data_IF_155032258700
#
_entry.id   IF_155032258700
#
_cell.length_a   1.000
_cell.length_b   1.000
_cell.length_c   1.000
_cell.angle_alpha   90.00
_cell.angle_beta   90.00
_cell.angle_gamma   90.00
#
_symmetry.space_group_name_H-M   'P 1'
#
loop_
_entity.id
_entity.type
_entity.pdbx_description
1 polymer ?
#
# COMPACT_ATOMS: atom_id res chain seq x y z
N UNK A 1 -23.25 -12.57 -2.96
CA UNK A 1 -22.82 -10.98 -2.39
C UNK A 1 -21.90 -10.16 -2.99
N UNK A 2 -22.60 -9.34 -3.25
CA UNK A 2 -21.65 -8.50 -4.18
C UNK A 2 -21.44 -7.34 -3.71
N UNK A 3 -20.04 -7.02 -3.49
CA UNK A 3 -19.54 -5.80 -3.10
C UNK A 3 -18.70 -4.50 -3.92
N UNK A 4 -19.30 -3.79 -3.47
CA UNK A 4 -18.42 -1.94 -4.04
C UNK A 4 -17.40 -1.63 -3.18
N UNK A 5 -16.38 -1.77 -3.70
CA UNK A 5 -14.80 -0.98 -2.90
C UNK A 5 -14.43 0.33 -3.28
N UNK A 6 -14.37 1.15 -2.95
CA UNK A 6 -13.73 2.36 -3.21
C UNK A 6 -12.65 2.99 -2.78
N UNK A 7 -11.47 3.17 -3.48
CA UNK A 7 -10.26 3.32 -2.44
C UNK A 7 -10.11 4.88 -3.11
N UNK A 8 -9.97 5.98 -2.31
CA UNK A 8 -9.37 7.35 -2.36
C UNK A 8 -8.48 7.95 -1.51
N UNK A 9 -7.84 7.11 -0.71
CA UNK A 9 -6.70 7.61 0.17
C UNK A 9 -5.65 8.24 -0.09
N UNK A 10 -5.17 8.63 -0.86
CA UNK A 10 -3.80 9.14 -1.97
C UNK A 10 -4.07 9.60 -3.01
N UNK A 11 -3.65 9.73 -4.11
CA UNK A 11 -3.55 9.66 -5.49
C UNK A 11 -3.90 8.65 -6.76
N UNK A 12 -4.70 7.62 -6.37
CA UNK A 12 -5.49 6.54 -7.17
C UNK A 12 -6.86 6.90 -6.50
N UNK A 13 -7.68 7.10 -7.81
CA UNK A 13 -9.29 6.86 -7.75
C UNK A 13 -9.38 5.65 -8.52
N UNK A 14 -10.12 4.59 -7.47
CA UNK A 14 -9.94 3.54 -7.72
C UNK A 14 -11.73 2.86 -6.80
N UNK A 15 -12.30 1.91 -8.30
CA UNK A 15 -13.39 1.09 -7.69
C UNK A 15 -13.42 -0.28 -8.01
N UNK A 16 -14.14 -0.69 -7.03
CA UNK A 16 -13.85 -2.51 -7.93
C UNK A 16 -15.03 -3.52 -7.44
N UNK A 17 -15.84 -3.97 -8.33
CA UNK A 17 -16.68 -4.95 -7.62
C UNK A 17 -16.20 -6.53 -7.59
N UNK A 18 -16.59 -6.96 -6.34
CA UNK A 18 -16.17 -8.25 -6.18
C UNK A 18 -17.63 -9.15 -5.47
N UNK A 19 -17.05 -10.16 -5.78
CA UNK A 19 -18.30 -11.52 -5.16
C UNK A 19 -17.79 -12.29 -4.04
N UNK A 20 -18.69 -12.43 -3.35
CA UNK A 20 -18.01 -13.28 -1.94
C UNK A 20 -16.86 -12.66 -1.78
N UNK A 21 -16.22 -11.46 -1.69
CA UNK A 21 -14.99 -11.08 -0.92
C UNK A 21 -13.75 -11.64 -1.89
N UNK A 22 -13.64 -12.60 -2.81
CA UNK A 22 -12.38 -13.01 -3.35
C UNK A 22 -12.61 -13.11 -4.75
N UNK A 23 -14.09 -13.16 -5.50
CA UNK A 23 -13.35 -13.06 -7.32
C UNK A 23 -14.00 -11.49 -7.54
N UNK A 24 -12.71 -11.19 -8.09
CA UNK A 24 -12.78 -9.65 -8.55
C UNK A 24 -13.72 -9.95 -9.78
N UNK A 25 -14.73 -9.18 -10.06
CA UNK A 25 -15.64 -8.76 -11.50
C UNK A 25 -14.93 -7.78 -12.45
N UNK A 26 -14.67 -6.74 -11.08
CA UNK A 26 -13.90 -5.03 -11.29
C UNK A 26 -12.88 -4.91 -10.86
N UNK A 27 -11.79 -4.33 -11.29
CA UNK A 27 -10.97 -3.46 -10.70
C UNK A 27 -10.58 -2.43 -11.61
N UNK A 28 -10.78 -0.96 -11.51
CA UNK A 28 -10.50 0.12 -12.02
C UNK A 28 -10.06 1.30 -11.60
N UNK A 29 -8.62 1.59 -12.20
CA UNK A 29 -7.88 2.10 -10.81
C UNK A 29 -7.12 3.03 -12.22
N UNK A 30 -7.47 4.57 -11.66
CA UNK A 30 -6.93 5.85 -12.22
C UNK A 30 -6.02 6.67 -11.45
N UNK A 31 -4.66 6.71 -12.19
CA UNK A 31 -3.55 7.12 -11.36
C UNK A 31 -3.63 8.81 -11.38
N UNK A 32 -3.23 9.36 -10.75
CA UNK A 32 -3.31 10.93 -10.96
C UNK A 32 -1.32 11.66 -10.89
N UNK A 33 -0.32 10.00 -11.21
CA UNK A 33 1.10 10.65 -11.84
C UNK A 33 0.95 12.07 -12.76
N UNK A 34 0.99 11.89 -13.69
CA UNK A 34 0.70 12.92 -14.61
C UNK A 34 0.40 14.62 -13.65
N UNK A 35 -0.74 14.18 -12.92
CA UNK A 35 -0.73 15.54 -12.43
C UNK A 35 -0.36 16.07 -11.24
N UNK A 36 0.54 15.11 -10.59
CA UNK A 36 1.84 15.54 -9.82
C UNK A 36 2.88 15.25 -9.86
N UNK A 37 3.41 14.81 -11.11
CA UNK A 37 4.25 14.57 -11.61
C UNK A 37 5.36 15.95 -11.70
N UNK A 38 5.06 17.06 -12.39
CA UNK A 38 5.28 18.41 -12.00
C UNK A 38 5.87 18.87 -10.59
N UNK A 39 5.29 18.70 -10.02
CA UNK A 39 5.19 19.16 -8.44
C UNK A 39 6.42 18.01 -7.81
N UNK A 40 6.56 16.73 -8.34
CA UNK A 40 7.74 15.71 -8.44
C UNK A 40 7.38 15.00 -6.72
N UNK A 41 6.08 15.17 -6.83
CA UNK A 41 5.19 14.43 -5.35
C UNK A 41 3.88 14.90 -5.40
N UNK A 42 3.06 14.41 -4.65
CA UNK A 42 1.49 14.65 -4.63
C UNK A 42 1.30 15.76 -3.87
N UNK A 43 0.31 16.38 -4.59
CA UNK A 43 -0.66 17.69 -3.72
C UNK A 43 -1.74 17.08 -3.18
N UNK A 44 -2.00 17.60 -2.10
CA UNK A 44 -3.07 17.30 -1.45
C UNK A 44 -4.47 17.62 -2.18
N UNK A 45 -4.52 18.62 -2.04
CA UNK A 45 -5.97 19.37 -2.67
C UNK A 45 -6.16 19.35 -4.13
N UNK A 46 -4.81 18.93 -5.04
CA UNK A 46 -4.95 18.50 -6.01
C UNK A 46 -5.34 17.26 -6.43
N UNK A 47 -4.96 16.16 -5.53
CA UNK A 47 -5.42 15.27 -5.03
C UNK A 47 -6.91 15.30 -5.57
N UNK A 48 -7.82 15.75 -4.15
CA UNK A 48 -9.01 15.30 -3.16
C UNK A 48 -10.18 16.34 -4.40
N UNK A 49 -9.59 17.45 -5.45
CA UNK A 49 -10.15 17.89 -6.59
C UNK A 49 -10.30 17.20 -7.90
N UNK A 50 -9.40 16.24 -8.14
CA UNK A 50 -8.97 15.16 -8.98
C UNK A 50 -9.91 13.66 -9.05
N UNK A 51 -9.99 13.41 -7.11
CA UNK A 51 -10.76 12.28 -6.63
C UNK A 51 -12.46 12.99 -7.31
N UNK A 52 -13.06 14.35 -6.89
CA UNK A 52 -14.06 14.63 -7.02
C UNK A 52 -14.60 14.54 -8.84
N UNK A 53 -13.62 14.64 -9.51
CA UNK A 53 -13.78 14.82 -10.98
C UNK A 53 -14.24 13.36 -11.27
N UNK A 54 -13.48 12.79 -10.85
CA UNK A 54 -13.57 11.16 -11.20
C UNK A 54 -14.01 10.04 -10.85
N UNK A 55 -14.70 9.66 -9.30
CA UNK A 55 -15.13 9.32 -8.90
C UNK A 55 -16.70 8.51 -9.14
N UNK A 56 -17.32 8.94 -10.15
CA UNK A 56 -18.80 8.72 -10.65
C UNK A 56 -18.19 7.83 -11.71
N UNK A 57 -17.05 8.70 -12.65
CA UNK A 57 -16.84 7.62 -13.63
C UNK A 57 -16.24 6.39 -13.64
N UNK A 58 -15.35 6.21 -12.20
CA UNK A 58 -14.21 5.77 -12.23
C UNK A 58 -15.46 4.04 -11.65
N UNK A 59 -16.84 4.64 -10.88
CA UNK A 59 -17.41 3.59 -10.45
C UNK A 59 -18.54 3.35 -11.31
N UNK A 60 -18.90 4.13 -12.24
CA UNK A 60 -19.57 3.72 -13.52
C UNK A 60 -18.93 2.26 -14.28
N UNK A 61 -17.72 3.20 -14.61
CA UNK A 61 -17.07 2.08 -15.57
C UNK A 61 -16.39 0.45 -14.95
N UNK A 62 -16.73 0.52 -13.58
CA UNK A 62 -16.26 -0.36 -12.51
C UNK A 62 -17.47 -1.74 -12.86
N UNK A 63 -18.36 -0.80 -12.45
CA UNK A 63 -19.92 -1.81 -12.68
C UNK A 63 -20.10 -1.85 -14.48
N UNK A 64 -20.48 -1.33 -15.18
CA UNK A 64 -20.11 -1.93 -16.37
C UNK A 64 -19.20 -3.02 -17.13
N UNK A 65 -17.49 -3.00 -16.54
CA UNK A 65 -17.42 -4.35 -16.88
C UNK A 65 -17.24 -5.39 -16.03
N UNK A 66 -17.99 -5.29 -14.73
CA UNK A 66 -18.34 -6.07 -13.88
C UNK A 66 -20.01 -6.54 -14.56
N UNK A 67 -20.23 -6.14 -15.42
CA UNK A 67 -21.62 -6.20 -16.03
C UNK A 67 -22.54 -6.49 -14.57
N UNK A 68 -22.71 -5.57 -13.68
CA UNK A 68 -23.60 -5.50 -12.27
C UNK A 68 -24.41 -4.17 -12.44
N UNK A 69 -25.45 -3.71 -12.42
CA UNK A 69 -26.05 -2.58 -11.69
C UNK A 69 -26.06 -1.89 -10.54
N UNK A 70 -26.29 -0.86 -10.05
CA UNK A 70 -25.63 -0.32 -8.81
C UNK A 70 -27.01 -0.84 -7.36
N UNK A 71 -28.15 -1.03 -8.18
CA UNK A 71 -29.07 -1.80 -7.08
C UNK A 71 -28.95 -3.12 -6.93
N UNK A 72 -28.01 -3.86 -7.26
CA UNK A 72 -27.35 -5.15 -7.12
C UNK A 72 -25.95 -5.83 -6.23
N UNK A 73 -25.97 -4.77 -5.59
CA UNK A 73 -24.87 -3.79 -4.94
C UNK A 73 -25.30 -4.53 -3.59
N UNK A 74 -24.95 -5.73 -2.88
CA UNK A 74 -24.88 -6.14 -1.50
C UNK A 74 -24.27 -4.66 -0.16
N UNK A 75 -23.64 -4.67 -0.31
CA UNK A 75 -22.11 -3.93 0.71
C UNK A 75 -21.47 -3.19 0.07
N UNK A 76 -21.34 -1.53 0.60
CA UNK A 76 -20.24 -1.08 -0.15
C UNK A 76 -19.49 -0.57 1.26
N UNK A 77 -18.13 -0.86 0.63
CA UNK A 77 -16.90 -0.99 1.38
C UNK A 77 -15.77 0.12 0.30
N UNK A 78 -15.25 0.96 1.76
CA UNK A 78 -14.39 2.77 1.40
C UNK A 78 -13.66 2.77 2.30
N UNK A 79 -11.97 2.76 2.21
CA UNK A 79 -11.47 3.37 2.72
C UNK A 79 -11.49 4.60 3.44
N UNK A 80 -11.45 4.48 4.82
CA UNK A 80 -11.63 5.40 5.87
C UNK A 80 -10.44 6.12 6.43
N UNK A 81 -9.15 5.52 6.34
CA UNK A 81 -7.90 5.80 6.38
C UNK A 81 -6.66 4.65 6.91
N UNK A 82 -6.00 5.09 7.01
CA UNK A 82 -4.66 6.33 6.53
C UNK A 82 -5.05 7.04 5.36
N UNK A 83 -4.98 8.22 5.19
CA UNK A 83 -4.77 8.79 3.83
C UNK A 83 -4.68 10.61 4.07
N UNK A 84 -5.11 11.18 2.76
CA UNK A 84 -5.24 12.73 2.54
C UNK A 84 -6.59 12.67 3.19
N UNK A 85 -6.78 13.76 3.92
CA UNK A 85 -8.12 14.37 4.67
C UNK A 85 -8.76 14.21 3.35
N UNK A 86 -9.05 15.45 2.35
CA UNK A 86 -9.77 15.72 1.60
C UNK A 86 -10.30 14.34 0.77
N UNK A 87 -8.82 13.80 0.53
CA UNK A 87 -9.02 12.72 -0.48
C UNK A 87 -9.76 11.59 0.50
N UNK A 88 -9.72 11.15 1.28
CA UNK A 88 -10.86 10.02 1.95
C UNK A 88 -12.45 11.04 1.90
N UNK A 89 -12.83 12.04 2.62
CA UNK A 89 -13.46 12.30 2.12
C UNK A 89 -14.67 12.36 1.06
N UNK A 90 -13.75 12.11 0.17
CA UNK A 90 -14.67 12.30 -1.23
C UNK A 90 -15.57 10.92 -1.06
N UNK A 91 -14.35 9.65 -1.23
CA UNK A 91 -14.60 8.39 -1.36
C UNK A 91 -15.39 8.28 -0.40
N UNK A 92 -15.70 8.66 1.35
CA UNK A 92 -16.70 8.55 1.96
C UNK A 92 -17.90 8.95 2.05
N UNK A 93 -17.74 10.27 1.30
CA UNK A 93 -18.74 10.94 1.68
C UNK A 93 -20.12 9.88 -0.28
N UNK A 94 -19.03 10.12 -1.14
CA UNK A 94 -20.05 9.26 -2.19
C UNK A 94 -20.46 7.90 -1.64
N UNK A 95 -19.57 7.00 -1.01
CA UNK A 95 -20.10 5.74 -0.56
C UNK A 95 -21.21 5.58 0.47
N UNK A 96 -21.49 6.46 1.46
CA UNK A 96 -22.71 6.90 2.07
C UNK A 96 -23.47 7.43 1.29
N UNK A 97 -23.69 8.20 0.00
CA UNK A 97 -24.94 8.65 -0.10
C UNK A 97 -25.27 7.80 -1.26
N UNK A 98 -24.70 6.51 -1.76
CA UNK A 98 -24.81 5.55 -2.14
C UNK A 98 -25.84 4.57 -1.56
N UNK A 99 -25.17 4.07 0.14
CA UNK A 99 -25.48 3.05 0.62
C UNK A 99 -26.58 3.77 1.36
N UNK A 100 -26.94 5.39 1.62
CA UNK A 100 -28.12 6.02 2.07
C UNK A 100 -29.18 5.58 1.19
N UNK A 101 -28.91 5.87 -0.05
CA UNK A 101 -29.72 5.59 -1.63
C UNK A 101 -30.28 4.28 -1.48
N UNK A 102 -29.49 3.41 -1.70
CA UNK A 102 -29.90 1.97 -1.65
C UNK A 102 -30.36 0.96 -0.81
N UNK A 103 -30.73 2.02 0.38
CA UNK A 103 -30.26 1.50 1.88
C UNK A 103 -30.00 0.28 1.92
N UNK A 104 -28.24 0.10 1.84
CA UNK A 104 -27.71 -0.95 1.88
C UNK A 104 -26.39 -0.50 2.94
N UNK A 105 -25.98 -1.75 3.09
CA UNK A 105 -24.54 -1.30 4.79
C UNK A 105 -23.50 -0.41 4.14
N UNK A 106 -22.58 -0.01 4.71
CA UNK A 106 -21.19 0.31 4.55
C UNK A 106 -20.73 0.26 5.71
N UNK A 107 -18.91 -0.67 5.24
CA UNK A 107 -18.12 -0.12 5.53
C UNK A 107 -16.82 0.15 5.58
N UNK A 108 -16.40 0.95 7.13
CA UNK A 108 -15.23 1.51 6.39
C UNK A 108 -14.12 0.55 7.00
N UNK A 109 -13.13 0.54 6.23
CA UNK A 109 -12.00 -0.35 6.05
C UNK A 109 -10.41 0.73 6.03
N UNK A 110 -9.55 -0.23 6.76
CA UNK A 110 -8.15 0.51 7.45
C UNK A 110 -7.27 0.22 5.51
N UNK A 111 -7.10 1.28 5.29
CA UNK A 111 -6.11 1.17 3.71
C UNK A 111 -4.75 -0.07 4.31
N UNK A 112 -4.30 0.55 5.30
CA UNK A 112 -3.12 0.01 4.98
C UNK A 112 -3.09 -1.94 5.70
N UNK A 113 -3.93 -1.98 6.59
CA UNK A 113 -4.49 -3.60 6.30
C UNK A 113 -5.20 -4.45 5.27
N UNK A 114 -5.91 -3.13 4.76
CA UNK A 114 -6.63 -3.69 3.46
C UNK A 114 -5.30 -4.37 1.82
N UNK A 115 -3.82 -3.23 2.32
CA UNK A 115 -3.03 -4.15 1.43
C UNK A 115 -2.46 -5.02 1.72
N UNK A 116 -2.02 -5.13 3.22
CA UNK A 116 -1.71 -6.72 3.43
C UNK A 116 -3.03 -8.10 3.02
N UNK A 117 -4.35 -7.75 2.86
CA UNK A 117 -5.28 -8.46 3.23
C UNK A 117 -5.23 -8.47 1.08
N UNK A 118 -4.96 -7.77 0.49
CA UNK A 118 -4.64 -8.25 -0.92
C UNK A 118 -4.05 -9.50 -1.08
N UNK A 119 -3.28 -9.89 -0.77
CA UNK A 119 -2.35 -11.19 -0.48
C UNK A 119 -3.66 -12.53 -0.68
N UNK A 120 -4.51 -12.31 0.28
CA UNK A 120 -5.70 -13.11 0.37
C UNK A 120 -6.73 -13.13 -1.38
N UNK A 121 -6.32 -12.14 -1.90
CA UNK A 121 -7.14 -12.29 -2.92
C UNK A 121 -6.87 -13.62 -4.41
N UNK A 122 -5.20 -13.58 -4.17
CA UNK A 122 -4.69 -14.68 -4.85
C UNK A 122 -4.47 -15.77 -4.56
N UNK A 123 -4.47 -15.66 -2.82
CA UNK A 123 -3.85 -16.93 -1.96
C UNK A 123 -4.60 -17.45 -0.83
N UNK A 124 -5.48 -18.52 -1.09
CA UNK A 124 -6.39 -18.45 -0.28
C UNK A 124 -5.91 -19.36 1.12
N UNK A 125 -4.68 -19.73 1.15
CA UNK A 125 -3.81 -20.64 2.03
C UNK A 125 -2.94 -20.42 2.59
N UNK A 126 -2.81 -18.91 3.20
CA UNK A 126 -1.91 -18.14 4.02
C UNK A 126 -1.92 -18.82 5.39
N UNK A 127 -0.75 -19.20 5.58
CA UNK A 127 -0.75 -19.97 7.15
C UNK A 127 -0.30 -19.01 8.61
N UNK A 128 -0.93 -18.73 9.88
CA UNK A 128 -0.93 -17.95 10.68
C UNK A 128 -0.03 -18.69 11.70
N UNK A 129 0.59 -17.99 12.39
CA UNK A 129 0.90 -16.26 12.55
C UNK A 129 1.57 -15.92 11.59
N UNK A 130 1.02 -14.53 10.84
CA UNK A 130 1.46 -14.21 9.38
C UNK A 130 2.89 -13.00 9.71
N UNK A 131 3.51 -12.44 9.23
CA UNK A 131 4.11 -11.40 9.16
C UNK A 131 3.91 -10.88 8.10
N UNK A 132 3.06 -9.78 8.25
CA UNK A 132 3.16 -8.42 7.11
C UNK A 132 4.07 -7.77 6.64
N UNK A 133 4.63 -7.24 6.09
CA UNK A 133 5.69 -6.36 5.61
C UNK A 133 5.05 -5.13 4.48
N UNK A 134 4.23 -4.04 4.74
CA UNK A 134 4.13 -3.19 3.94
C UNK A 134 5.27 -2.19 3.69
N UNK A 135 5.59 -2.09 1.85
CA UNK A 135 6.31 -0.94 1.41
C UNK A 135 5.76 -0.17 0.46
N UNK A 136 5.27 1.12 0.58
CA UNK A 136 4.92 2.15 -0.26
C UNK A 136 5.83 3.51 -0.12
N UNK A 137 5.03 4.57 -1.09
CA UNK A 137 5.29 5.81 -1.08
C UNK A 137 5.16 6.43 0.21
N UNK A 138 3.95 6.28 1.14
CA UNK A 138 3.87 7.05 2.19
C UNK A 138 4.15 6.22 3.28
N UNK A 139 4.20 4.79 3.77
CA UNK A 139 4.02 4.08 4.42
C UNK A 139 4.98 2.81 4.52
N UNK A 140 5.56 2.86 5.53
CA UNK A 140 7.03 1.40 6.10
C UNK A 140 6.57 0.84 7.65
N UNK A 141 5.66 -0.92 7.23
CA UNK A 141 5.38 -0.68 8.13
C UNK A 141 5.38 -2.69 8.58
N UNK A 142 5.62 -2.75 9.57
CA UNK A 142 5.69 -4.58 10.13
C UNK A 142 4.32 -4.76 10.70
N UNK A 143 3.75 -5.63 10.51
CA UNK A 143 2.71 -5.83 11.32
C UNK A 143 2.68 -7.25 11.73
N UNK A 144 2.50 -8.15 12.61
CA UNK A 144 1.82 -9.60 13.31
C UNK A 144 0.92 -9.68 13.24
N UNK A 145 0.05 -10.78 12.43
CA UNK A 145 -1.09 -11.13 12.58
C UNK A 145 -1.07 -12.38 12.91
N UNK A 146 -1.67 -12.88 14.30
CA UNK A 146 -1.96 -14.36 14.85
C UNK A 146 -2.88 -15.01 14.13
N UNK A 147 -3.78 -14.77 13.62
CA UNK A 147 -5.19 -14.64 12.64
C UNK A 147 -5.13 -13.91 11.54
N UNK A 148 -6.42 -14.14 10.95
CA UNK A 148 -6.55 -13.55 9.55
C UNK A 148 -6.89 -11.70 9.36
N UNK A 149 -7.65 -11.05 10.89
CA UNK A 149 -7.67 -10.11 11.01
C UNK A 149 -7.27 -9.29 12.21
N UNK A 150 -6.71 -10.37 13.22
CA UNK A 150 -5.66 -9.89 14.43
C UNK A 150 -4.43 -9.18 13.45
N UNK A 151 -4.51 -7.66 13.44
CA UNK A 151 -3.79 -6.95 12.72
C UNK A 151 -2.58 -5.76 13.73
N UNK A 152 -1.80 -6.77 14.42
CA UNK A 152 -0.30 -6.25 15.45
C UNK A 152 0.63 -5.37 14.93
N UNK A 153 0.38 -4.02 14.94
CA UNK A 153 1.93 -3.02 14.33
C UNK A 153 2.59 -3.16 15.36
N UNK A 154 3.80 -3.95 15.00
CA UNK A 154 5.40 -4.27 15.14
C UNK A 154 6.44 -3.53 15.30
N UNK A 155 6.51 -2.58 14.25
CA UNK A 155 7.08 -1.19 13.57
C UNK A 155 6.55 -0.95 12.43
N UNK A 156 7.65 0.37 12.39
CA UNK A 156 6.79 1.19 11.15
C UNK A 156 8.17 2.53 11.29
N UNK A 157 7.91 3.24 10.06
CA UNK A 157 9.07 3.91 9.91
C UNK A 157 9.44 5.17 10.62
N UNK A 158 9.81 5.72 11.37
CA UNK A 158 10.20 7.00 11.90
C UNK A 158 10.45 8.00 11.28
N UNK A 159 10.94 8.24 10.05
CA UNK A 159 10.89 9.35 8.97
C UNK A 159 10.37 9.01 7.77
N UNK A 160 10.94 9.25 6.95
CA UNK A 160 10.74 8.76 5.42
C UNK A 160 10.11 7.35 5.21
N UNK A 161 9.51 7.18 4.56
CA UNK A 161 9.29 6.00 4.40
C UNK A 161 10.05 5.06 3.11
N UNK A 162 10.19 3.70 2.34
CA UNK A 162 10.95 3.64 1.45
C UNK A 162 10.88 3.72 0.06
N UNK A 163 9.89 4.22 -0.17
CA UNK A 163 9.15 4.53 -1.52
C UNK A 163 9.62 6.15 -1.39
N UNK A 164 9.38 7.23 -0.59
CA UNK A 164 9.55 8.54 -0.47
C UNK A 164 11.15 8.62 -0.65
N UNK A 165 11.73 7.77 0.28
CA UNK A 165 13.01 7.62 -0.55
C UNK A 165 13.84 7.56 -1.65
N UNK A 166 13.04 6.73 -1.79
CA UNK A 166 13.23 6.49 -3.52
C UNK A 166 12.73 7.82 -4.56
N UNK A 167 11.93 8.15 -4.30
CA UNK A 167 10.79 9.28 -4.68
C UNK A 167 11.86 10.80 -4.84
N UNK A 168 12.41 11.06 -3.51
CA UNK A 168 13.45 11.73 -3.30
C UNK A 168 14.42 11.90 -3.41
N UNK A 169 15.56 11.18 -4.25
CA UNK A 169 16.71 10.45 -4.81
C UNK A 169 16.26 11.19 -6.50
N UNK A 170 15.03 10.05 -6.95
CA UNK A 170 14.88 10.57 -8.25
C UNK A 170 14.20 11.87 -8.15
N UNK A 171 13.93 12.75 -7.88
CA UNK A 171 13.40 14.03 -8.09
C UNK A 171 14.51 15.26 -7.49
N UNK A 172 15.89 14.77 -6.50
CA UNK A 172 17.02 15.47 -6.68
C UNK A 172 18.18 15.14 -7.84
N UNK A 173 17.89 13.95 -8.68
CA UNK A 173 18.45 13.86 -9.94
C UNK A 173 17.62 14.35 -11.17
N UNK A 174 16.67 14.48 -11.19
CA UNK A 174 15.45 15.17 -11.75
C UNK A 174 15.64 14.10 -13.29
N UNK A 175 15.32 13.07 -12.42
CA UNK A 175 14.86 11.90 -13.51
C UNK A 175 13.52 12.02 -13.72
N UNK A 176 12.36 12.27 -12.75
CA UNK A 176 11.03 11.86 -12.57
C UNK A 176 10.33 11.67 -11.45
N UNK A 177 8.42 11.69 -11.69
CA UNK A 177 7.65 10.66 -10.77
C UNK A 177 6.94 9.99 -11.33
N UNK A 178 6.67 9.12 -10.45
CA UNK A 178 7.20 8.42 -9.37
C UNK A 178 8.59 7.83 -9.45
N UNK A 179 9.09 8.32 -8.75
CA UNK A 179 10.69 7.77 -8.69
C UNK A 179 10.92 5.94 -8.62
N UNK A 180 10.56 5.51 -7.52
CA UNK A 180 10.57 4.16 -7.10
C UNK A 180 10.57 3.46 -8.76
N UNK A 181 9.76 3.11 -9.91
CA UNK A 181 9.99 2.37 -11.34
C UNK A 181 10.70 3.17 -11.82
N UNK A 182 11.11 4.49 -11.75
CA UNK A 182 12.42 4.65 -12.60
C UNK A 182 13.88 4.22 -12.02
N UNK A 183 13.77 4.09 -10.79
CA UNK A 183 14.92 4.12 -10.21
C UNK A 183 14.94 2.09 -10.24
N UNK A 184 13.78 1.39 -10.25
CA UNK A 184 13.89 -0.11 -10.57
C UNK A 184 14.41 -0.20 -12.22
N UNK A 185 14.11 0.42 -12.73
CA UNK A 185 14.35 0.56 -14.41
C UNK A 185 15.96 0.53 -14.72
N UNK A 186 16.24 2.13 -14.08
CA UNK A 186 17.98 1.99 -14.28
C UNK A 186 18.61 1.39 -13.51
N UNK A 187 18.26 1.17 -12.16
CA UNK A 187 19.33 0.31 -11.24
C UNK A 187 19.85 -1.26 -11.99
N UNK A 188 18.79 -1.60 -13.03
CA UNK A 188 19.37 -2.70 -13.91
C UNK A 188 20.77 -2.64 -14.71
N UNK A 189 20.92 -1.57 -15.18
CA UNK A 189 22.28 -0.96 -15.48
C UNK A 189 23.43 -1.04 -14.26
N UNK A 190 23.22 -0.73 -13.26
CA UNK A 190 24.16 -0.80 -12.46
C UNK A 190 24.47 -1.60 -11.48
N UNK A 191 25.95 -1.33 -11.30
CA UNK A 191 26.73 -2.51 -10.46
C UNK A 191 25.57 -2.01 -9.04
N UNK A 192 25.29 -2.78 -7.59
CA UNK A 192 24.81 -2.87 -6.39
C UNK A 192 25.91 -2.76 -5.27
N UNK A 193 26.69 -3.25 -5.78
CA UNK A 193 28.26 -3.55 -5.32
C UNK A 193 28.87 -2.02 -4.96
N UNK A 194 28.97 -0.86 -6.09
CA UNK A 194 29.61 -0.40 -6.38
C UNK A 194 29.60 1.04 -5.43
N UNK A 195 28.64 1.49 -4.33
CA UNK A 195 28.35 2.31 -3.19
C UNK A 195 28.24 1.84 -2.20
N UNK A 196 28.70 2.19 -1.10
CA UNK A 196 28.60 1.24 0.10
C UNK A 196 27.55 2.39 1.08
N UNK A 197 26.76 1.71 1.37
CA UNK A 197 26.05 2.05 2.41
C UNK A 197 25.88 1.21 3.89
N UNK A 198 25.90 2.02 4.75
CA UNK A 198 25.78 1.68 6.07
C UNK A 198 23.99 1.26 6.32
N UNK A 199 24.08 0.06 7.04
CA UNK A 199 22.12 0.16 7.13
C UNK A 199 22.21 0.91 8.26
N UNK A 200 20.79 1.52 8.49
CA UNK A 200 20.47 2.34 10.16
C UNK A 200 20.52 1.39 11.26
N UNK A 201 21.38 1.79 12.31
CA UNK A 201 21.11 0.43 13.61
C UNK A 201 19.91 1.69 14.16
N UNK A 202 19.11 0.72 14.62
CA UNK A 202 17.52 1.45 15.67
C UNK A 202 18.03 1.01 17.06
N UNK A 203 18.32 2.16 18.08
CA UNK A 203 18.99 2.09 19.34
C UNK A 203 17.80 1.27 20.35
N UNK A 204 17.00 1.23 20.11
CA UNK A 204 15.62 0.65 21.19
C UNK A 204 15.70 -0.68 20.50
N UNK A 205 15.16 -1.46 20.90
CA UNK A 205 14.66 -2.88 21.08
C UNK A 205 13.38 -2.95 19.49
N UNK A 206 12.62 -2.21 18.86
CA UNK A 206 11.66 -1.70 18.36
C UNK A 206 12.78 -2.48 16.82
N UNK A 207 11.05 -2.76 16.30
CA UNK A 207 11.37 -3.66 14.82
C UNK A 207 11.08 -2.20 13.50
N UNK A 208 11.14 -0.81 14.05
CA UNK A 208 10.94 0.48 13.67
C UNK A 208 12.45 0.52 12.05
N UNK A 209 11.78 1.78 11.44
CA UNK A 209 12.59 1.47 10.05
C UNK A 209 13.45 3.02 10.21
N UNK A 210 14.08 3.82 9.43
CA UNK A 210 14.61 4.76 9.27
C UNK A 210 15.14 4.99 8.23
N UNK A 211 14.82 5.71 7.21
CA UNK A 211 15.33 5.23 5.71
C UNK A 211 16.35 7.05 5.70
N UNK A 212 15.96 7.98 6.70
CA UNK A 212 16.81 9.46 6.45
C UNK A 212 18.30 9.52 6.17
N UNK A 213 18.61 8.44 6.85
CA UNK A 213 20.15 8.28 7.17
C UNK A 213 20.84 8.03 5.41
N UNK A 214 19.93 6.76 4.78
CA UNK A 214 20.55 6.07 3.55
C UNK A 214 20.11 7.01 2.52
N UNK A 215 18.94 8.07 2.56
CA UNK A 215 19.41 9.39 1.64
C UNK A 215 20.22 10.09 1.91
N UNK A 216 20.41 10.41 2.96
CA UNK A 216 21.27 11.50 3.23
C UNK A 216 23.06 10.96 2.73
N UNK A 217 23.42 9.68 2.79
CA UNK A 217 24.44 9.24 2.30
C UNK A 217 24.35 9.23 0.88
N UNK A 218 23.21 9.14 0.23
CA UNK A 218 23.01 8.92 -1.67
C UNK A 218 23.33 10.31 -2.17
N UNK A 219 22.56 11.37 -1.03
CA UNK A 219 23.20 12.66 -1.95
C UNK A 219 24.33 12.87 -1.31
N UNK A 220 25.41 12.60 -0.40
CA UNK A 220 26.65 12.84 -0.23
C UNK A 220 27.39 12.13 -1.49
N UNK A 221 27.05 11.08 -1.97
CA UNK A 221 27.95 10.96 -2.71
C UNK A 221 27.58 11.56 -4.19
N UNK A 222 26.21 11.79 -4.28
CA UNK A 222 26.01 12.73 -5.37
C UNK A 222 26.79 13.79 -5.64
N UNK A 223 26.60 14.37 -4.29
CA UNK A 223 27.50 16.03 -4.16
C UNK A 223 28.77 15.61 -4.01
N UNK A 224 29.60 14.95 -3.68
CA UNK A 224 31.14 14.62 -3.72
C UNK A 224 31.51 14.28 -4.51
N UNK A 225 30.57 13.06 -5.80
CA UNK A 225 30.97 13.00 -6.90
C UNK A 225 30.58 13.74 -8.19
N UNK A 226 29.83 14.94 -7.98
CA UNK A 226 29.32 15.73 -8.89
C UNK A 226 28.36 14.76 -9.97
N UNK A 227 27.49 13.79 -9.49
CA UNK A 227 26.87 12.43 -10.30
C UNK A 227 25.17 13.41 -10.56
N UNK A 228 25.02 13.37 -11.53
CA UNK A 228 23.92 14.14 -12.22
C UNK A 228 23.23 12.65 -12.95
N UNK A 229 22.18 13.55 -13.89
CA UNK A 229 21.08 12.10 -14.66
C UNK A 229 22.02 11.98 -15.75
N UNK A 230 23.45 12.28 -16.26
CA UNK A 230 24.52 12.02 -17.52
C UNK A 230 24.95 11.45 -16.77
N UNK A 231 25.26 11.48 -15.78
CA UNK A 231 26.60 10.38 -15.33
C UNK A 231 26.49 8.84 -15.52
N UNK A 232 27.31 8.39 -16.14
CA UNK A 232 27.38 6.50 -15.86
C UNK A 232 27.24 6.03 -14.33
N UNK A 233 28.04 7.50 -13.65
CA UNK A 233 27.78 6.71 -12.21
C UNK A 233 26.77 6.42 -11.67
N UNK A 234 25.62 7.06 -11.96
CA UNK A 234 24.29 7.35 -11.70
C UNK A 234 23.18 5.90 -11.38
N UNK A 235 24.04 4.93 -12.73
CA UNK A 235 23.47 3.90 -12.47
C UNK A 235 24.10 2.94 -11.47
N UNK A 236 24.61 2.94 -11.27
CA UNK A 236 25.54 2.51 -10.06
C UNK A 236 25.04 2.53 -8.60
N UNK A 237 24.95 3.92 -8.41
CA UNK A 237 24.38 4.51 -7.17
C UNK A 237 23.20 4.61 -7.15
N UNK A 238 22.08 4.40 -8.30
CA UNK A 238 20.66 3.99 -8.15
C UNK A 238 20.61 2.45 -7.61
N UNK A 239 21.87 1.59 -8.14
CA UNK A 239 21.38 -0.04 -8.02
C UNK A 239 22.17 -0.04 -6.58
N UNK A 240 22.98 0.95 -5.80
CA UNK A 240 23.63 0.22 -4.49
C UNK A 240 22.39 0.78 -3.81
N UNK A 241 21.66 2.07 -3.97
CA UNK A 241 20.61 2.74 -3.17
C UNK A 241 19.56 1.72 -2.73
N UNK A 242 19.12 1.06 -3.94
CA UNK A 242 17.98 0.61 -4.36
C UNK A 242 18.17 -0.66 -3.40
N UNK A 243 19.48 -1.51 -3.71
CA UNK A 243 19.63 -2.90 -2.50
C UNK A 243 20.11 -2.49 -1.51
N UNK A 244 20.52 -1.30 -0.77
CA UNK A 244 20.45 -0.74 0.75
C UNK A 244 19.03 -0.78 1.42
N UNK A 245 18.08 -0.21 0.52
CA UNK A 245 16.75 -0.39 1.20
C UNK A 245 16.36 -1.84 1.40
N UNK A 246 16.33 -2.45 0.44
CA UNK A 246 15.80 -3.53 0.55
C UNK A 246 16.44 -4.52 1.47
N UNK A 247 17.89 -4.61 1.65
CA UNK A 247 18.53 -5.06 2.71
C UNK A 247 18.05 -4.56 3.57
N UNK A 248 17.84 -3.12 4.45
CA UNK A 248 17.33 -2.78 5.50
C UNK A 248 16.16 -3.69 5.61
N UNK A 249 14.81 -3.77 4.92
CA UNK A 249 13.94 -4.02 4.90
C UNK A 249 13.95 -5.72 5.03
N UNK A 250 15.04 -6.63 4.79
CA UNK A 250 15.13 -8.06 5.08
C UNK A 250 15.61 -8.25 6.50
N UNK A 251 16.69 -7.25 7.30
CA UNK A 251 17.52 -7.56 8.29
C UNK A 251 16.37 -7.38 9.36
N UNK A 252 15.21 -6.20 9.14
CA UNK A 252 14.15 -5.74 10.08
C UNK A 252 13.02 -7.12 9.99
N UNK A 253 13.20 -7.69 8.76
CA UNK A 253 12.54 -8.66 8.76
C UNK A 253 12.66 -10.20 9.40
N UNK A 254 14.57 -10.83 9.38
CA UNK A 254 15.28 -11.49 10.18
C UNK A 254 15.03 -11.23 11.64
N UNK A 255 15.22 -9.69 12.20
CA UNK A 255 14.87 -9.86 13.37
C UNK A 255 13.70 -10.11 14.05
N UNK A 256 12.52 -9.88 12.80
CA UNK A 256 11.52 -10.24 13.60
C UNK A 256 11.21 -11.88 14.08
N UNK A 257 11.40 -12.38 12.72
CA UNK A 257 11.61 -14.10 12.71
C UNK A 257 12.22 -14.48 13.87
N UNK A 258 13.38 -14.00 14.50
CA UNK A 258 14.34 -14.14 15.44
C UNK A 258 13.03 -14.10 16.95
N UNK A 259 12.54 -13.47 16.97
CA UNK A 259 11.31 -12.94 17.89
C UNK A 259 10.02 -13.64 17.74
N UNK A 260 9.71 -13.74 17.30
CA UNK A 260 8.05 -14.32 16.76
C UNK A 260 8.27 -15.74 15.73
N UNK A 261 7.54 -16.32 15.97
CA UNK A 261 6.90 -17.64 15.43
C UNK A 261 6.08 -17.29 14.45
N UNK A 262 6.50 -17.16 13.06
CA UNK A 262 5.61 -16.97 11.47
C UNK A 262 6.30 -17.71 10.70
N UNK A 263 4.66 -18.36 10.28
CA UNK A 263 4.53 -19.15 9.38
C UNK A 263 4.60 -18.94 7.70
N UNK A 264 4.06 -17.76 7.70
CA UNK A 264 4.17 -16.84 6.36
C UNK A 264 4.39 -15.65 6.34
N UNK A 265 4.96 -15.33 5.08
CA UNK A 265 5.02 -13.78 5.25
C UNK A 265 4.50 -13.26 4.01
N UNK A 266 3.78 -12.10 4.04
CA UNK A 266 3.30 -11.03 3.05
C UNK A 266 4.48 -10.13 2.63
N UNK A 267 4.54 -9.60 1.55
CA UNK A 267 5.13 -8.66 1.36
C UNK A 267 4.03 -7.40 0.38
N UNK A 268 3.64 -6.66 0.85
CA UNK A 268 2.71 -5.46 -0.12
C UNK A 268 3.19 -4.27 -0.24
N UNK A 269 1.79 -3.44 -0.47
CA UNK A 269 2.01 -2.07 -1.21
C UNK A 269 2.64 -2.01 -2.40
N UNK A 270 2.87 -0.51 -3.12
CA UNK A 270 3.42 -0.37 -4.18
C UNK A 270 4.60 -0.54 -4.80
N UNK A 271 5.44 -0.22 -3.29
CA UNK A 271 7.02 -0.57 -3.46
C UNK A 271 7.38 -2.11 -3.73
N UNK A 272 6.53 -2.81 -3.32
CA UNK A 272 6.12 -4.31 -3.54
C UNK A 272 6.70 -4.90 -5.20
N UNK A 273 5.94 -3.74 -5.97
CA UNK A 273 6.32 -4.19 -7.66
C UNK A 273 7.81 -3.91 -7.96
N UNK A 274 8.61 -3.42 -7.08
CA UNK A 274 10.30 -3.37 -7.70
C UNK A 274 10.56 -4.50 -7.69
N UNK A 275 11.25 -4.92 -8.64
CA UNK A 275 11.79 -6.05 -9.50
C UNK A 275 12.79 -6.80 -8.84
N UNK A 276 14.02 -6.14 -7.74
CA UNK A 276 14.79 -6.24 -6.92
C UNK A 276 14.41 -7.02 -5.89
N UNK A 277 13.26 -5.65 -5.75
CA UNK A 277 12.75 -6.45 -4.37
C UNK A 277 12.18 -7.69 -4.14
N UNK A 278 11.17 -8.10 -5.20
CA UNK A 278 10.78 -9.60 -4.85
C UNK A 278 11.75 -10.22 -5.36
N UNK A 279 12.86 -10.17 -6.28
CA UNK A 279 13.67 -11.40 -6.47
C UNK A 279 14.69 -11.48 -5.10
N UNK A 280 14.85 -10.30 -3.89
CA UNK A 280 15.58 -10.65 -2.99
C UNK A 280 14.67 -11.19 -1.87
N UNK A 281 13.87 -10.54 -1.88
CA UNK A 281 12.19 -11.34 -0.59
C UNK A 281 12.19 -12.81 -0.99
N UNK A 282 12.41 -13.41 -2.93
CA UNK A 282 12.26 -14.92 -2.77
C UNK A 282 13.64 -15.72 -2.59
N UNK A 283 14.40 -15.13 -3.10
CA UNK A 283 15.80 -15.76 -2.16
C UNK A 283 16.14 -15.88 -0.83
N UNK A 284 15.44 -14.91 0.08
CA UNK A 284 15.88 -14.98 1.27
C UNK A 284 14.40 -15.67 2.36
N UNK A 285 13.28 -15.49 1.19
CA UNK A 285 11.89 -16.62 1.75
C UNK A 285 12.46 -18.30 1.84
N UNK A 286 13.30 -18.35 0.80
CA UNK A 286 13.93 -20.13 0.43
C UNK A 286 15.12 -19.71 1.67
N UNK A 287 15.46 -19.39 1.93
CA UNK A 287 16.82 -19.64 2.97
C UNK A 287 16.23 -19.77 4.89
N UNK A 288 14.80 -19.51 4.33
CA UNK A 288 14.74 -18.82 6.19
C UNK A 288 13.80 -20.34 5.99
N UNK A 289 13.30 -20.81 4.64
CA UNK A 289 11.96 -21.58 4.68
C UNK A 289 10.79 -21.52 4.88
N UNK A 290 10.21 -20.19 4.71
CA UNK A 290 8.96 -19.16 4.90
C UNK A 290 8.15 -19.06 4.09
N UNK A 291 7.09 -19.55 3.80
CA UNK A 291 6.37 -18.89 2.45
C UNK A 291 6.46 -17.75 2.38
N UNK A 292 6.26 -16.82 1.22
CA UNK A 292 6.16 -15.57 0.80
C UNK A 292 4.89 -15.63 -0.17
N UNK A 293 4.50 -14.11 0.34
CA UNK A 293 3.21 -13.71 -0.64
C UNK A 293 3.45 -12.27 -0.61
N UNK A 294 3.54 -12.44 -1.85
CA UNK A 294 3.55 -11.27 -2.72
C UNK A 294 2.71 -10.66 -3.43
N UNK A 295 1.52 -10.03 -3.53
CA UNK A 295 0.48 -9.59 -4.78
C UNK A 295 0.89 -9.51 -5.60
N UNK A 296 -0.04 -9.73 -7.03
CA UNK A 296 0.59 -9.44 -7.98
C UNK A 296 0.61 -7.77 -8.44
N UNK A 297 1.70 -7.33 -9.25
CA UNK A 297 1.71 -5.59 -9.42
C UNK A 297 0.36 -4.79 -9.30
N UNK A 298 -0.25 -5.54 -9.84
CA UNK A 298 -1.92 -4.80 -9.92
C UNK A 298 -2.92 -4.82 -8.88
N UNK A 299 -2.62 -5.79 -8.03
CA UNK A 299 -3.08 -5.59 -6.51
C UNK A 299 -1.93 -4.71 -5.33
N UNK A 300 -0.64 -4.44 -5.88
CA UNK A 300 0.34 -3.96 -5.31
C UNK A 300 0.20 -2.66 -4.97
N UNK A 301 -0.32 -1.66 -5.91
CA UNK A 301 -0.61 -0.38 -5.63
C UNK A 301 -1.76 -0.06 -4.70
N UNK A 302 -2.01 1.04 -5.13
CA UNK A 302 -3.62 1.31 -4.07
C UNK A 302 -4.87 1.44 -5.16
N UNK A 303 -5.57 0.32 -4.46
CA UNK A 303 -7.10 -0.34 -5.38
C UNK A 303 -8.01 -0.79 -4.71
N UNK A 304 -9.32 -0.84 -5.20
CA UNK A 304 -10.84 -1.25 -4.45
C UNK A 304 -10.72 -2.36 -4.53
N UNK A 305 -10.46 -3.19 -5.25
CA UNK A 305 -10.12 -4.81 -4.73
C UNK A 305 -9.95 -5.39 -3.49
N UNK A 306 -8.62 -4.96 -2.91
CA UNK A 306 -8.21 -4.78 -1.48
C UNK A 306 -9.24 -4.18 -0.33
N UNK A 307 -9.61 -3.00 -0.57
CA UNK A 307 -10.76 -2.72 -0.16
C UNK A 307 -12.28 -3.19 0.29
N UNK A 308 -12.71 -4.02 -0.88
CA UNK A 308 -13.62 -4.33 -1.12
C UNK A 308 -13.73 -5.96 -0.53
N UNK A 309 -12.18 -6.46 -0.57
CA UNK A 309 -11.96 -7.92 0.13
C UNK A 309 -12.09 -7.62 1.54
N UNK A 310 -11.02 -6.92 2.10
CA UNK A 310 -11.37 -6.74 3.64
C UNK A 310 -13.00 -6.19 4.10
N UNK A 311 -13.17 -5.70 3.68
CA UNK A 311 -14.46 -5.29 3.41
C UNK A 311 -16.22 -6.27 4.21
N UNK A 312 -15.46 -7.32 2.78
CA UNK A 312 -16.22 -8.50 2.74
C UNK A 312 -16.11 -9.45 4.12
N UNK A 313 -14.72 -9.53 4.98
CA UNK A 313 -14.41 -10.24 5.95
C UNK A 313 -14.98 -9.55 7.13
N UNK A 314 -14.29 -8.54 7.03
CA UNK A 314 -15.42 -7.52 8.17
C UNK A 314 -16.64 -7.13 8.62
N UNK A 315 -17.32 -7.56 7.26
CA UNK A 315 -18.82 -7.94 7.17
C UNK A 315 -19.58 -8.82 7.89
N UNK A 316 -18.37 -10.48 7.58
CA UNK A 316 -18.78 -11.37 8.44
C UNK A 316 -19.26 -11.39 9.83
N UNK A 317 -17.99 -11.05 10.33
CA UNK A 317 -17.85 -10.47 11.79
C UNK A 317 -19.20 -9.78 12.46
N UNK A 318 -19.39 -9.12 11.83
CA UNK A 318 -20.41 -7.90 12.42
C UNK A 318 -22.08 -8.62 12.14
N UNK A 319 -21.85 -9.64 11.16
CA UNK A 319 -23.40 -10.30 11.09
C UNK A 319 -23.47 -11.21 12.32
N UNK A 320 -22.34 -11.98 12.79
CA UNK A 320 -22.04 -12.73 13.56
C UNK A 320 -22.38 -12.66 14.76
N UNK A 321 -21.93 -11.49 15.50
CA UNK A 321 -21.49 -11.02 16.45
C UNK A 321 -22.51 -9.56 16.57
N UNK A 322 -23.59 -9.60 16.30
CA UNK A 322 -24.84 -8.18 16.54
C UNK A 322 -24.50 -7.61 17.78
N UNK A 323 -23.94 -7.81 19.07
CA UNK A 323 -23.85 -7.48 20.28
C UNK A 323 -22.67 -6.38 20.71
N UNK A 324 -21.97 -6.70 20.10
CA UNK A 324 -20.45 -5.75 20.17
C UNK A 324 -20.99 -4.32 19.59
N UNK A 325 -21.81 -3.41 20.47
CA UNK A 325 -22.54 -2.45 20.51
C UNK A 325 -21.45 -1.07 20.17
N UNK A 326 -20.10 -1.49 20.42
CA UNK A 326 -19.25 -0.07 20.97
C UNK A 326 -18.42 -0.18 19.61
N UNK A 327 -18.62 -0.84 18.26
CA UNK A 327 -17.70 -0.26 17.04
C UNK A 327 -19.11 0.08 16.21
N UNK A 328 -19.77 -0.20 16.55
CA UNK A 328 -21.15 0.59 15.55
C UNK A 328 -21.02 2.08 15.07
N UNK A 329 -20.43 2.71 16.98
CA UNK A 329 -21.08 4.21 16.87
C UNK A 329 -20.25 5.28 16.05
N UNK A 330 -18.99 5.03 15.44
CA UNK A 330 -18.21 5.91 15.15
C UNK A 330 -18.60 5.89 13.23
N UNK A 331 -19.66 5.04 13.18
CA UNK A 331 -19.99 5.46 11.28
C UNK A 331 -21.47 5.43 11.45
N UNK A 332 -21.99 5.60 12.55
CA UNK A 332 -24.00 6.40 12.73
C UNK A 332 -24.11 7.63 13.23
N UNK A 333 -22.37 8.33 13.82
CA UNK A 333 -23.21 9.36 14.92
C UNK A 333 -23.33 10.78 14.13
N UNK A 334 -23.15 10.39 12.77
CA UNK A 334 -23.38 11.80 11.82
C UNK A 334 -24.95 12.02 11.66
N UNK A 335 -26.34 11.18 12.28
CA UNK A 335 -27.07 11.37 11.63
C UNK A 335 -28.29 10.74 12.30
N UNK A 336 -27.79 11.53 13.77
CA UNK A 336 -29.33 11.41 14.54
C UNK A 336 -29.36 12.87 14.58
N UNK A 337 -30.64 13.59 14.17
CA UNK A 337 -31.30 14.80 13.97
C UNK A 337 -32.00 14.76 15.39
N UNK A 338 -31.87 16.00 16.30
CA UNK A 338 -32.80 16.20 17.40
C UNK A 338 -34.38 16.48 16.57
#
# INVERSE_FOLDING_TARGET
MLILGIETSCDETSAAVLKDGNEILSNIILSQDEIHSPYGGVVPELASRQHIKTIDLIIEESLKKAKVRLENIDLYAVTQGPGLIGSLLVGLSFAKSLAFYFNKPIIGVNHIEAHIHAAFLENREISFPCLGLIVSGGHTSLYYLPEKLDFKLIGKTRDDAAGEALDKIAKFLHLGYPGGPIIDKLSKKGNPEKFSFTLPKIKDKSFDFSFSGLKTAALKYIKEMNIDNKSPQMFDLLASFQDAIINFLIENVKRVLSNYKVKSLIVCGGVARNTRLREKFKSFSHQVKIPLYIPSPRLCTDNAAMVASLGYELSLIHISEPTRLGMISYAVFCFKKK
#
